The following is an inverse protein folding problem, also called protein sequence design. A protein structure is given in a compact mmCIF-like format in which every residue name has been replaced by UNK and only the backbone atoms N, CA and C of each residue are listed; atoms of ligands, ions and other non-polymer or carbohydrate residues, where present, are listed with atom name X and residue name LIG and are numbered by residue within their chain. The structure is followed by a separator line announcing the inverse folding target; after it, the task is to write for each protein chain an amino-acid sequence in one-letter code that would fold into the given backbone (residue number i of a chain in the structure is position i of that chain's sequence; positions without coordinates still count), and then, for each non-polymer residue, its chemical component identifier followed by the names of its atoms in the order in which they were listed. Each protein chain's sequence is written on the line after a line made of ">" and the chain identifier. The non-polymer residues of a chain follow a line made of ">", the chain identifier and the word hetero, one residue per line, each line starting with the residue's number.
data_IF_954975585687
#
_entry.id   IF_954975585687
#
_cell.length_a   1.000
_cell.length_b   1.000
_cell.length_c   1.000
_cell.angle_alpha   90.00
_cell.angle_beta   90.00
_cell.angle_gamma   90.00
#
_symmetry.space_group_name_H-M   'P 1'
#
loop_
_entity.id
_entity.type
_entity.pdbx_description
1 polymer ?
#
# COMPACT_ATOMS: atom_id res chain seq x y z
N UNK A 1 0.97 58.76 -38.93
CA UNK A 1 1.74 57.13 -38.29
C UNK A 1 1.17 56.87 -39.88
N UNK A 2 2.37 56.35 -40.69
CA UNK A 2 2.45 55.75 -41.98
C UNK A 2 2.09 54.02 -41.84
N UNK A 3 0.78 53.33 -42.86
CA UNK A 3 1.03 51.98 -42.58
C UNK A 3 1.50 50.94 -42.02
N UNK A 4 3.32 51.53 -42.32
CA UNK A 4 4.32 50.26 -42.62
C UNK A 4 4.80 50.79 -40.88
N UNK A 5 4.71 51.89 -40.08
CA UNK A 5 4.93 51.86 -39.08
C UNK A 5 4.35 50.65 -37.81
N UNK A 6 2.81 50.62 -38.33
CA UNK A 6 1.98 49.56 -36.85
C UNK A 6 2.63 48.99 -37.47
N UNK A 7 2.56 47.86 -38.90
CA UNK A 7 3.05 46.82 -39.33
C UNK A 7 4.63 46.28 -38.25
N UNK A 8 5.38 47.35 -38.31
CA UNK A 8 6.25 46.91 -37.45
C UNK A 8 6.79 46.64 -35.99
N UNK A 9 5.60 47.53 -35.33
CA UNK A 9 5.19 47.35 -34.12
C UNK A 9 4.71 46.26 -33.49
N UNK A 10 3.75 45.88 -34.63
CA UNK A 10 2.77 44.97 -33.75
C UNK A 10 3.58 43.68 -34.11
N UNK A 11 4.58 43.59 -35.30
CA UNK A 11 5.40 42.68 -35.60
C UNK A 11 6.71 42.06 -34.39
N UNK A 12 7.29 43.40 -34.04
CA UNK A 12 7.82 43.29 -32.62
C UNK A 12 6.91 42.98 -31.42
N UNK A 13 5.86 43.75 -31.28
CA UNK A 13 5.38 42.86 -29.74
C UNK A 13 5.22 41.25 -30.19
N UNK A 14 4.54 40.85 -31.49
CA UNK A 14 4.59 39.60 -31.59
C UNK A 14 5.45 38.73 -31.41
N UNK A 15 6.92 39.03 -31.33
CA UNK A 15 8.08 38.56 -30.95
C UNK A 15 8.47 38.76 -29.59
N UNK A 16 8.52 39.72 -28.81
CA UNK A 16 8.19 39.92 -27.47
C UNK A 16 7.20 38.86 -26.57
N UNK A 17 6.35 38.79 -27.47
CA UNK A 17 5.03 37.75 -26.75
C UNK A 17 5.92 36.12 -26.88
N UNK A 18 6.81 36.04 -28.08
CA UNK A 18 6.59 34.90 -28.01
C UNK A 18 7.95 34.34 -27.15
N UNK A 19 8.73 35.22 -26.57
CA UNK A 19 9.92 35.12 -26.00
C UNK A 19 9.62 34.93 -24.03
N UNK A 20 8.64 35.50 -24.03
CA UNK A 20 8.32 34.95 -22.23
C UNK A 20 7.67 34.13 -21.96
N UNK A 21 7.50 33.07 -22.78
CA UNK A 21 6.70 31.56 -21.88
C UNK A 21 8.06 30.46 -22.42
N UNK A 22 9.37 30.80 -22.53
CA UNK A 22 9.95 29.79 -22.24
C UNK A 22 10.06 29.78 -21.03
N UNK A 23 9.13 29.21 -19.91
CA UNK A 23 9.16 28.54 -18.65
C UNK A 23 10.84 28.46 -18.20
N UNK A 24 11.58 28.91 -17.49
CA UNK A 24 12.49 28.02 -16.89
C UNK A 24 12.77 27.24 -16.28
N UNK A 25 12.39 25.84 -16.99
CA UNK A 25 11.89 25.03 -16.03
C UNK A 25 13.60 24.47 -16.02
N UNK A 26 13.92 24.34 -14.55
CA UNK A 26 15.34 24.50 -14.00
C UNK A 26 16.45 23.57 -14.45
N UNK A 27 17.23 23.70 -15.44
CA UNK A 27 18.36 22.63 -15.88
C UNK A 27 18.74 21.68 -14.95
N UNK A 28 18.32 20.91 -14.75
CA UNK A 28 19.21 19.64 -13.60
C UNK A 28 20.34 18.60 -14.59
N UNK A 29 21.18 18.96 -14.60
CA UNK A 29 22.25 18.07 -14.78
C UNK A 29 22.97 17.03 -13.55
N UNK A 30 23.79 15.87 -14.45
CA UNK A 30 24.30 15.23 -13.68
C UNK A 30 25.32 15.86 -12.20
N UNK A 31 25.85 17.27 -12.75
CA UNK A 31 26.63 17.80 -11.76
C UNK A 31 25.97 18.79 -10.60
N UNK A 32 24.49 18.98 -11.22
CA UNK A 32 23.45 19.84 -10.24
C UNK A 32 22.21 18.83 -10.39
N UNK A 33 21.77 17.83 -9.49
CA UNK A 33 21.04 16.93 -10.03
C UNK A 33 19.98 17.53 -9.23
N UNK A 34 18.69 16.91 -9.56
CA UNK A 34 17.21 17.20 -8.71
C UNK A 34 17.34 16.21 -7.47
N UNK A 35 17.70 16.67 -6.54
CA UNK A 35 17.57 15.60 -5.19
C UNK A 35 16.19 15.34 -4.55
N UNK A 36 15.69 13.92 -4.79
CA UNK A 36 14.65 13.59 -4.32
C UNK A 36 14.29 13.51 -2.62
N UNK A 37 13.88 13.78 -2.09
CA UNK A 37 13.58 13.63 -0.59
C UNK A 37 12.32 12.47 -0.63
N UNK A 38 12.87 10.96 0.34
CA UNK A 38 12.14 9.82 0.02
C UNK A 38 11.87 9.40 0.98
N UNK A 39 10.64 9.26 1.69
CA UNK A 39 10.83 8.56 3.09
C UNK A 39 9.99 7.55 2.81
N UNK A 40 10.17 6.63 3.76
CA UNK A 40 9.78 5.11 4.00
C UNK A 40 9.86 4.81 5.68
N UNK A 41 8.80 4.34 6.08
CA UNK A 41 8.59 4.13 7.55
C UNK A 41 9.18 2.61 8.03
N UNK A 42 9.71 1.61 6.48
CA UNK A 42 10.37 0.57 6.47
C UNK A 42 11.62 0.28 6.37
N UNK A 43 12.42 -0.82 7.02
CA UNK A 43 13.71 -0.83 6.71
C UNK A 43 14.28 -1.20 5.43
N UNK A 44 15.63 -0.92 5.18
CA UNK A 44 15.93 -0.90 3.84
C UNK A 44 15.94 -2.60 3.66
N UNK A 45 16.32 -3.25 4.41
CA UNK A 45 16.53 -4.72 4.08
C UNK A 45 15.25 -5.27 3.93
N UNK A 46 14.13 -5.18 4.10
CA UNK A 46 12.67 -5.52 3.93
C UNK A 46 12.19 -5.47 2.27
N UNK A 47 11.41 -6.30 2.03
CA UNK A 47 10.64 -6.15 0.71
C UNK A 47 9.64 -4.82 0.73
N UNK A 48 9.59 -4.24 1.20
CA UNK A 48 8.94 -2.58 0.61
C UNK A 48 9.99 -1.68 0.93
N UNK A 49 11.32 -1.72 1.40
CA UNK A 49 12.29 -1.28 1.12
C UNK A 49 13.21 -1.40 0.28
N UNK A 50 13.40 -2.72 -0.13
CA UNK A 50 14.11 -3.43 -1.51
C UNK A 50 13.49 -2.88 -2.78
N UNK A 51 11.90 -3.06 -2.89
CA UNK A 51 11.10 -2.13 -3.60
C UNK A 51 11.09 -0.49 -4.29
N UNK A 52 11.44 0.07 -2.68
CA UNK A 52 11.50 1.47 -2.78
C UNK A 52 12.70 1.83 -3.49
N UNK A 53 14.23 0.97 -3.12
CA UNK A 53 15.90 0.94 -3.63
C UNK A 53 15.26 0.96 -5.30
N UNK A 54 14.73 -0.24 -5.35
CA UNK A 54 14.52 -0.97 -7.10
C UNK A 54 14.20 0.20 -7.98
N UNK A 55 13.00 0.79 -7.46
CA UNK A 55 12.24 2.12 -8.26
C UNK A 55 12.98 3.02 -7.99
N UNK A 56 13.71 3.60 -7.28
CA UNK A 56 14.10 5.04 -7.46
C UNK A 56 15.67 5.34 -7.48
N UNK A 57 16.53 3.82 -7.35
CA UNK A 57 18.01 3.68 -8.24
C UNK A 57 17.88 3.58 -9.47
N UNK A 58 16.83 2.93 -9.72
CA UNK A 58 16.71 2.49 -11.02
C UNK A 58 16.16 4.16 -12.07
N UNK A 59 15.47 5.21 -11.08
CA UNK A 59 15.37 6.21 -11.74
C UNK A 59 16.64 7.22 -11.81
N UNK A 60 17.83 6.93 -10.83
CA UNK A 60 18.93 7.85 -10.78
C UNK A 60 19.34 6.91 -12.40
N UNK A 61 19.78 6.18 -12.31
CA UNK A 61 20.30 5.09 -13.44
C UNK A 61 19.48 5.35 -14.57
N UNK A 62 18.52 5.58 -15.14
CA UNK A 62 17.50 5.78 -16.16
C UNK A 62 17.79 7.27 -16.42
N UNK A 63 18.05 8.07 -15.83
CA UNK A 63 18.29 9.42 -15.35
C UNK A 63 19.86 10.34 -15.84
N UNK A 64 20.78 8.89 -16.27
CA UNK A 64 22.06 9.54 -15.79
C UNK A 64 22.53 10.29 -14.51
N UNK A 65 22.39 9.89 -14.00
CA UNK A 65 22.19 10.80 -12.29
C UNK A 65 21.55 12.32 -12.04
N UNK A 66 20.79 12.83 -13.23
CA UNK A 66 20.00 13.95 -13.17
C UNK A 66 19.07 13.98 -12.23
N UNK A 67 18.61 13.00 -11.54
CA UNK A 67 17.56 12.94 -10.55
C UNK A 67 18.02 11.69 -9.65
N UNK A 68 18.41 12.22 -8.69
CA UNK A 68 18.70 11.45 -7.76
C UNK A 68 17.91 11.35 -6.51
N UNK A 69 17.88 9.91 -5.61
CA UNK A 69 17.41 9.88 -4.44
C UNK A 69 17.92 10.38 -3.54
N UNK A 70 17.48 10.76 -2.21
CA UNK A 70 17.97 10.90 -0.92
C UNK A 70 16.79 10.00 0.65
N UNK A 71 17.63 9.06 0.58
CA UNK A 71 16.40 7.85 1.14
C UNK A 71 16.29 8.72 2.97
N UNK A 72 15.19 8.60 3.16
CA UNK A 72 14.89 8.61 4.98
C UNK A 72 13.68 7.39 5.29
N UNK A 73 14.70 6.69 5.62
CA UNK A 73 13.68 5.04 5.79
C UNK A 73 13.62 4.96 7.59
N UNK A 74 13.20 3.93 7.86
CA UNK A 74 13.05 3.05 9.02
C UNK A 74 12.02 3.98 10.40
N UNK A 75 11.02 5.35 9.53
CA UNK A 75 10.66 5.81 10.15
C UNK A 75 10.96 7.40 10.76
N UNK A 76 12.19 7.29 10.14
CA UNK A 76 12.65 8.80 10.97
C UNK A 76 12.41 9.93 10.62
N UNK A 77 11.52 10.18 9.52
CA UNK A 77 10.61 11.58 8.90
C UNK A 77 9.47 11.35 10.22
N UNK A 78 8.77 10.61 10.77
CA UNK A 78 8.23 10.45 11.70
C UNK A 78 6.97 9.03 11.31
N UNK A 79 5.65 9.61 11.81
CA UNK A 79 4.96 7.99 11.88
C UNK A 79 4.22 8.10 10.54
N UNK A 80 3.69 6.83 10.33
CA UNK A 80 3.30 6.60 9.00
C UNK A 80 1.71 7.05 8.49
N UNK A 81 1.08 7.47 9.86
CA UNK A 81 -0.44 7.90 9.59
C UNK A 81 -0.14 9.48 9.34
N UNK A 82 0.66 9.92 8.94
CA UNK A 82 1.44 11.46 8.70
C UNK A 82 2.17 11.89 7.31
N UNK A 83 2.24 10.65 6.93
CA UNK A 83 3.11 10.49 5.31
C UNK A 83 2.11 10.92 4.07
N UNK A 84 1.10 11.03 4.62
CA UNK A 84 0.01 11.54 3.18
C UNK A 84 0.54 13.33 3.52
N UNK A 85 0.05 13.70 4.30
CA UNK A 85 0.73 15.22 5.09
C UNK A 85 1.82 15.56 4.52
N UNK A 86 2.88 15.36 4.91
CA UNK A 86 4.33 15.39 4.36
C UNK A 86 4.50 15.29 2.37
N UNK A 87 3.83 14.52 2.40
CA UNK A 87 4.28 14.23 0.79
C UNK A 87 3.10 15.76 -0.10
N UNK A 88 2.13 15.49 0.61
CA UNK A 88 1.44 16.77 0.03
C UNK A 88 1.78 18.50 0.43
N UNK A 89 2.09 18.05 1.40
CA UNK A 89 2.49 19.89 2.35
C UNK A 89 4.32 19.73 1.18
N UNK A 90 4.96 19.29 0.62
CA UNK A 90 6.21 19.20 0.05
C UNK A 90 7.57 18.90 0.90
N UNK A 91 7.39 18.64 2.30
CA UNK A 91 7.97 18.48 3.37
C UNK A 91 8.97 17.26 2.62
N UNK A 92 8.54 15.91 1.79
CA UNK A 92 8.73 15.03 1.57
C UNK A 92 8.58 14.82 -0.32
N UNK A 93 9.41 14.46 -1.06
CA UNK A 93 8.88 14.48 -2.22
C UNK A 93 8.24 13.52 -3.05
N UNK A 94 8.17 12.22 -2.09
CA UNK A 94 7.78 10.71 -1.90
C UNK A 94 7.86 10.05 -1.05
N UNK A 95 6.72 9.56 -0.35
CA UNK A 95 6.31 8.90 0.62
C UNK A 95 5.66 7.38 0.43
N UNK A 96 5.78 6.40 1.53
CA UNK A 96 4.92 5.23 1.21
C UNK A 96 3.60 5.52 1.98
N UNK A 97 2.63 5.73 1.34
CA UNK A 97 1.33 5.72 2.44
C UNK A 97 0.83 4.20 1.98
N UNK A 98 0.39 3.77 3.48
CA UNK A 98 -0.27 2.84 3.57
C UNK A 98 -2.14 3.16 3.68
N UNK A 99 -2.80 2.61 2.53
CA UNK A 99 -3.77 3.26 2.24
C UNK A 99 -4.72 3.00 3.21
N UNK A 100 -5.51 2.20 4.53
CA UNK A 100 -6.08 2.17 5.09
C UNK A 100 -5.72 2.85 6.63
N UNK A 101 -4.45 3.85 6.92
CA UNK A 101 -4.24 4.52 7.44
C UNK A 101 -5.02 6.07 7.13
N UNK A 102 -5.70 5.75 6.64
CA UNK A 102 -6.26 6.97 5.95
C UNK A 102 -7.66 7.09 5.69
N UNK A 103 -8.91 6.46 6.85
CA UNK A 103 -9.99 6.21 6.57
C UNK A 103 -10.89 7.56 5.82
N UNK A 104 -11.27 6.93 4.81
CA UNK A 104 -12.26 7.93 3.80
C UNK A 104 -11.35 8.61 2.98
N UNK A 105 -9.85 8.41 2.93
CA UNK A 105 -9.18 8.98 1.62
C UNK A 105 -8.68 8.31 0.79
N UNK A 106 -9.01 6.86 0.72
CA UNK A 106 -8.89 6.20 -0.62
C UNK A 106 -9.70 5.22 -0.55
N UNK A 107 -11.37 5.32 -0.47
CA UNK A 107 -12.53 4.80 -0.06
C UNK A 107 -12.67 3.60 -0.89
N UNK A 108 -12.21 3.62 -1.94
CA UNK A 108 -12.23 2.25 -3.23
C UNK A 108 -10.68 1.74 -3.55
N UNK A 109 -9.46 2.26 -3.19
CA UNK A 109 -8.42 1.41 -2.56
C UNK A 109 -8.76 0.15 -1.30
N UNK A 110 -9.48 0.37 -0.36
CA UNK A 110 -9.96 -0.02 0.48
C UNK A 110 -10.62 -1.38 0.33
N UNK A 111 -11.01 -1.59 -0.77
CA UNK A 111 -11.25 -3.15 -1.23
C UNK A 111 -10.93 -4.20 -0.88
N UNK A 112 -8.90 -4.03 -1.21
CA UNK A 112 -7.98 -4.95 -0.89
C UNK A 112 -7.68 -5.77 0.39
N UNK A 113 -8.76 -4.48 1.56
CA UNK A 113 -8.81 -4.75 3.42
C UNK A 113 -9.58 -5.24 3.58
N UNK A 114 -10.77 -5.77 2.38
CA UNK A 114 -12.20 -6.80 2.77
C UNK A 114 -11.23 -8.00 3.42
N UNK A 115 -12.80 -8.98 3.90
CA UNK A 115 -12.13 -10.07 4.17
C UNK A 115 -11.86 -11.31 3.11
N UNK A 116 -11.01 -10.96 2.01
CA UNK A 116 -10.91 -11.90 0.86
C UNK A 116 -10.04 -12.42 1.01
N UNK A 117 -9.66 -13.85 0.59
CA UNK A 117 -8.44 -14.72 0.47
C UNK A 117 -7.53 -14.61 -0.11
N UNK A 118 -6.04 -13.71 -0.15
CA UNK A 118 -5.42 -13.77 -0.79
C UNK A 118 -3.85 -15.03 -1.00
N UNK A 119 -3.80 -15.58 -1.91
CA UNK A 119 -2.27 -16.93 -1.62
C UNK A 119 -1.44 -16.23 -1.48
N UNK A 120 -0.96 -14.71 -1.90
CA UNK A 120 0.26 -14.34 -1.88
C UNK A 120 -0.02 -12.59 -2.19
N UNK A 121 1.20 -12.22 -2.35
CA UNK A 121 1.33 -10.82 -2.74
C UNK A 121 1.03 -10.32 -4.21
N UNK A 122 0.77 -11.80 -4.69
CA UNK A 122 1.06 -11.37 -6.32
C UNK A 122 0.14 -10.89 -6.43
N UNK A 123 -1.39 -12.37 -6.28
CA UNK A 123 -2.80 -11.90 -6.10
C UNK A 123 -3.22 -10.27 -6.14
N UNK A 124 -3.04 -10.16 -5.07
CA UNK A 124 -2.96 -8.80 -4.88
C UNK A 124 -2.91 -7.46 -5.92
N UNK A 125 -1.62 -8.08 -5.96
CA UNK A 125 -1.14 -6.95 -7.49
C UNK A 125 -1.67 -6.72 -8.46
N UNK A 126 -1.61 -8.36 -8.87
CA UNK A 126 -2.12 -8.65 -10.46
C UNK A 126 -3.89 -7.88 -10.13
N UNK A 127 -4.69 -8.19 -9.35
CA UNK A 127 -6.41 -7.70 -9.23
C UNK A 127 -6.27 -5.99 -9.13
N UNK A 128 -5.05 -5.57 -8.32
CA UNK A 128 -5.16 -3.76 -8.23
C UNK A 128 -4.79 -3.43 -9.96
N UNK A 129 -3.84 -4.04 -10.47
CA UNK A 129 -3.58 -3.47 -11.90
C UNK A 129 -4.62 -3.34 -12.59
N UNK A 130 -5.28 -4.65 -12.52
CA UNK A 130 -6.68 -4.79 -13.23
C UNK A 130 -7.60 -3.56 -13.27
N UNK A 131 -7.84 -3.81 -11.78
CA UNK A 131 -9.13 -2.71 -10.89
C UNK A 131 -8.61 -1.32 -11.39
N UNK A 132 -7.25 -0.79 -11.30
CA UNK A 132 -6.94 0.52 -11.47
C UNK A 132 -7.51 0.58 -13.39
N UNK A 133 -7.11 -0.08 -14.07
CA UNK A 133 -6.96 -0.33 -15.38
C UNK A 133 -8.38 -0.03 -16.03
N UNK A 134 -9.63 -0.88 -15.11
CA UNK A 134 -10.73 -0.55 -14.79
C UNK A 134 -11.61 0.71 -14.47
N UNK A 135 -10.38 1.51 -13.84
CA UNK A 135 -10.74 3.27 -13.29
C UNK A 135 -11.45 3.29 -12.15
N UNK A 136 -11.06 1.76 -11.67
CA UNK A 136 -11.85 2.11 -10.02
C UNK A 136 -11.44 3.40 -8.98
N UNK A 137 -9.98 3.64 -8.91
CA UNK A 137 -9.71 4.05 -7.76
C UNK A 137 -9.23 5.74 -8.43
N UNK A 138 -9.50 6.29 -9.90
CA UNK A 138 -9.11 7.27 -10.55
C UNK A 138 -9.35 8.79 -9.96
N UNK A 139 -10.26 8.74 -8.67
CA UNK A 139 -10.61 9.81 -8.21
C UNK A 139 -10.09 9.70 -6.66
N UNK A 140 -9.42 9.05 -6.04
CA UNK A 140 -8.67 9.17 -4.73
C UNK A 140 -7.53 9.42 -4.91
N UNK A 141 -6.90 9.72 -5.91
CA UNK A 141 -5.19 10.32 -6.56
C UNK A 141 -5.23 11.82 -6.77
N UNK A 142 -6.09 12.56 -6.48
CA UNK A 142 -6.21 14.22 -6.79
C UNK A 142 -5.54 15.02 -5.87
N UNK A 143 -4.82 14.38 -5.20
CA UNK A 143 -3.93 15.53 -4.37
C UNK A 143 -2.93 14.94 -3.84
N UNK A 144 -2.32 13.83 -4.42
CA UNK A 144 -1.15 13.08 -4.71
C UNK A 144 -0.82 12.79 -6.13
N UNK A 145 0.17 12.87 -6.93
CA UNK A 145 1.04 11.62 -8.13
C UNK A 145 1.29 10.80 -7.65
N UNK A 146 0.30 9.86 -7.72
CA UNK A 146 0.60 8.06 -8.27
C UNK A 146 1.33 7.51 -9.09
N UNK A 147 2.77 7.35 -8.59
CA UNK A 147 4.28 6.21 -8.75
C UNK A 147 4.19 5.32 -9.30
N UNK A 148 3.34 4.51 -8.24
CA UNK A 148 2.94 2.57 -8.05
C UNK A 148 1.93 2.51 -7.02
N UNK A 149 1.68 1.52 -6.72
CA UNK A 149 1.34 0.83 -5.47
C UNK A 149 2.45 -0.51 -5.48
N UNK A 150 1.93 -1.30 -4.02
CA UNK A 150 1.94 -2.79 -4.10
C UNK A 150 1.77 -3.23 -3.21
N UNK A 151 1.34 -4.53 -3.15
CA UNK A 151 0.56 -5.13 -2.29
C UNK A 151 1.36 -5.91 -1.40
N UNK A 152 1.43 -6.19 -0.16
CA UNK A 152 2.11 -6.83 1.26
C UNK A 152 1.41 -8.25 0.76
N UNK A 153 1.89 -9.23 2.15
CA UNK A 153 1.54 -10.68 1.84
C UNK A 153 -0.10 -10.45 2.56
N UNK A 154 -0.47 -11.32 2.50
CA UNK A 154 -1.95 -11.38 3.13
C UNK A 154 -1.58 -11.91 4.95
N UNK A 155 -2.71 -10.89 5.50
CA UNK A 155 -2.76 -11.45 6.43
C UNK A 155 -2.40 -12.60 7.27
N UNK A 156 -2.15 -13.31 8.58
CA UNK A 156 -1.86 -13.86 9.31
C UNK A 156 -2.53 -13.60 11.13
N UNK A 157 -2.78 -14.82 11.52
CA UNK A 157 -3.00 -14.32 12.85
C UNK A 157 -1.23 -14.75 13.80
N UNK A 158 -0.91 -13.82 14.47
CA UNK A 158 0.16 -14.07 15.28
C UNK A 158 -0.20 -13.88 16.83
N UNK A 159 -0.22 -14.93 17.66
CA UNK A 159 -1.07 -14.76 18.78
C UNK A 159 -0.23 -15.59 20.08
N UNK A 160 -0.19 -15.03 21.23
CA UNK A 160 0.00 -15.44 22.45
C UNK A 160 -0.92 -16.17 23.15
N UNK A 161 -1.95 -16.06 22.63
CA UNK A 161 -3.21 -17.38 23.48
C UNK A 161 -3.57 -18.25 22.14
N UNK A 162 -4.25 -19.58 21.85
CA UNK A 162 -4.35 -20.65 21.29
C UNK A 162 -5.86 -20.18 20.28
N UNK A 163 -5.70 -20.11 19.54
CA UNK A 163 -7.13 -19.56 18.57
C UNK A 163 -8.26 -20.80 17.37
N UNK A 164 -8.13 -21.97 18.31
CA UNK A 164 -8.56 -23.13 17.37
C UNK A 164 -9.92 -22.89 17.21
N UNK A 165 -10.41 -21.93 17.51
CA UNK A 165 -12.15 -22.00 16.65
C UNK A 165 -12.69 -20.38 16.64
N UNK A 166 -13.12 -20.17 16.02
CA UNK A 166 -14.19 -18.67 15.96
C UNK A 166 -14.60 -18.06 16.80
N UNK A 167 -14.89 -18.84 17.79
CA UNK A 167 -15.20 -18.37 19.15
C UNK A 167 -14.25 -17.66 20.42
N UNK A 168 -13.38 -18.34 20.29
CA UNK A 168 -11.69 -17.87 20.40
C UNK A 168 -11.59 -16.75 20.63
N UNK A 169 -11.75 -15.82 19.34
CA UNK A 169 -11.62 -14.32 19.30
C UNK A 169 -12.08 -13.69 20.39
N UNK A 170 -13.39 -14.41 20.96
CA UNK A 170 -14.71 -13.08 21.64
C UNK A 170 -12.90 -12.90 23.13
N UNK A 171 -13.22 -11.77 23.42
CA UNK A 171 -12.77 -10.78 24.29
C UNK A 171 -10.94 -10.77 24.22
N UNK A 172 -10.44 -11.21 23.12
CA UNK A 172 -9.02 -10.86 22.99
C UNK A 172 -8.89 -9.68 22.57
N UNK A 173 -7.64 -9.52 22.86
CA UNK A 173 -7.15 -7.58 23.09
C UNK A 173 -6.51 -8.15 21.11
N UNK A 174 -7.21 -7.44 20.37
CA UNK A 174 -6.49 -7.96 18.79
C UNK A 174 -6.52 -6.64 17.99
N UNK A 175 -4.96 -7.17 17.78
CA UNK A 175 -4.18 -5.35 16.79
C UNK A 175 -4.66 -5.74 15.72
N UNK A 176 -5.38 -4.98 15.10
CA UNK A 176 -5.48 -4.79 13.43
C UNK A 176 -4.90 -3.51 12.63
N UNK A 177 -4.43 -3.49 11.61
CA UNK A 177 -3.70 -2.66 11.20
C UNK A 177 -4.35 -1.66 10.56
N UNK A 178 -5.58 -1.26 10.25
CA UNK A 178 -6.37 -0.33 9.55
C UNK A 178 -7.78 -0.17 10.28
N UNK A 179 -8.54 0.62 10.21
CA UNK A 179 -9.97 0.49 10.47
C UNK A 179 -10.87 -0.85 9.82
N UNK A 180 -10.80 -0.93 8.84
CA UNK A 180 -11.45 -2.45 8.27
C UNK A 180 -11.25 -3.20 9.46
N UNK A 181 -9.85 -3.90 9.85
CA UNK A 181 -9.05 -4.68 10.94
C UNK A 181 -9.97 -4.56 12.40
N UNK A 182 -9.94 -3.15 12.10
CA UNK A 182 -10.93 -2.99 13.48
C UNK A 182 -12.54 -3.05 13.44
N UNK A 183 -12.94 -3.06 12.23
CA UNK A 183 -14.12 -3.68 11.88
C UNK A 183 -14.76 -5.33 11.52
N UNK A 184 -13.47 -6.19 11.31
CA UNK A 184 -13.30 -7.59 11.58
C UNK A 184 -13.42 -7.99 12.77
N UNK A 185 -12.57 -7.62 13.99
CA UNK A 185 -12.04 -7.71 14.93
C UNK A 185 -13.35 -7.60 15.93
N UNK A 186 -14.17 -6.60 15.56
CA UNK A 186 -15.46 -5.97 16.65
C UNK A 186 -16.50 -7.27 15.83
N UNK A 187 -16.41 -7.81 14.85
CA UNK A 187 -17.50 -8.46 14.27
C UNK A 187 -17.06 -10.23 15.00
N UNK A 188 -15.87 -10.58 15.23
CA UNK A 188 -15.37 -11.91 15.65
C UNK A 188 -15.58 -11.78 16.95
N UNK A 189 -16.08 -10.47 17.63
CA UNK A 189 -16.36 -10.39 19.14
C UNK A 189 -14.77 -10.19 19.98
N UNK A 190 -13.51 -9.61 18.99
CA UNK A 190 -12.33 -9.54 19.95
C UNK A 190 -12.45 -7.87 20.27
N UNK A 191 -11.61 -7.31 20.89
CA UNK A 191 -11.36 -5.91 21.32
C UNK A 191 -10.55 -5.75 20.50
N UNK A 192 -10.90 -4.77 19.62
CA UNK A 192 -9.40 -3.94 18.31
C UNK A 192 -8.91 -3.04 19.32
N UNK A 193 -7.43 -3.14 19.25
CA UNK A 193 -6.46 -2.47 19.42
C UNK A 193 -5.89 -1.95 18.51
N UNK A 194 -5.58 -0.46 17.87
CA UNK A 194 -4.78 -0.05 16.64
C UNK A 194 -3.50 0.44 17.32
N UNK A 195 -2.52 -0.25 16.26
CA UNK A 195 -1.26 0.09 16.66
C UNK A 195 -0.40 0.50 15.67
N UNK A 196 0.76 0.81 15.30
CA UNK A 196 1.68 0.85 13.86
C UNK A 196 2.64 -0.15 14.18
N UNK A 197 3.00 -0.47 13.31
CA UNK A 197 3.94 -1.69 13.25
C UNK A 197 5.40 -2.19 13.66
N UNK A 198 6.07 -0.84 14.25
CA UNK A 198 6.94 -0.59 15.02
C UNK A 198 6.88 -0.94 16.59
N UNK A 199 5.47 -0.80 17.38
CA UNK A 199 4.87 -0.87 18.51
C UNK A 199 4.39 -1.94 18.72
N UNK A 200 4.37 -3.12 17.41
CA UNK A 200 3.63 -4.50 17.99
C UNK A 200 4.44 -5.28 18.80
N UNK A 201 5.80 -5.11 18.97
CA UNK A 201 6.54 -5.90 19.35
C UNK A 201 6.82 -5.67 20.75
N UNK A 202 6.87 -4.13 21.34
CA UNK A 202 6.36 -4.35 22.57
C UNK A 202 5.01 -4.48 23.35
N UNK A 203 4.22 -4.07 22.46
CA UNK A 203 2.47 -4.29 23.02
C UNK A 203 2.40 -5.91 23.16
N UNK A 204 3.16 -6.79 22.28
CA UNK A 204 2.93 -8.37 22.52
C UNK A 204 3.54 -8.69 23.77
N UNK A 205 4.84 -8.39 23.92
CA UNK A 205 5.83 -8.73 24.97
C UNK A 205 5.55 -8.44 26.26
N UNK A 206 4.88 -6.80 26.41
CA UNK A 206 4.10 -6.27 27.71
C UNK A 206 2.19 -6.99 28.06
N UNK A 207 2.03 -7.64 27.40
CA UNK A 207 0.46 -8.46 27.40
C UNK A 207 -0.90 -7.02 26.75
N UNK A 208 0.02 -5.96 26.36
CA UNK A 208 -1.04 -4.74 25.84
C UNK A 208 -2.02 -5.36 24.75
N UNK A 209 -1.49 -6.08 23.82
CA UNK A 209 -2.54 -7.19 23.25
C UNK A 209 -2.29 -8.46 23.23
N UNK A 210 -2.83 -9.30 22.82
CA UNK A 210 -3.53 -10.78 23.01
C UNK A 210 -3.05 -11.78 21.81
N UNK A 211 -2.86 -10.55 20.86
CA UNK A 211 -2.13 -11.17 19.03
C UNK A 211 -2.53 -9.92 18.02
N UNK A 212 -1.97 -10.35 16.77
CA UNK A 212 -2.09 -8.94 16.01
C UNK A 212 -2.48 -10.08 14.63
N UNK A 213 -3.03 -9.09 13.90
CA UNK A 213 -2.95 -9.31 11.98
C UNK A 213 -1.57 -8.85 11.48
N UNK A 214 -0.47 -9.87 11.19
CA UNK A 214 0.48 -9.78 10.45
C UNK A 214 0.65 -10.41 9.53
N UNK A 215 1.33 -10.00 8.25
CA UNK A 215 2.13 -11.07 7.27
C UNK A 215 3.28 -12.07 7.79
N UNK A 216 4.01 -12.60 7.38
CA UNK A 216 5.14 -13.50 7.59
C UNK A 216 6.49 -12.52 7.58
N UNK A 217 6.07 -11.74 7.09
CA UNK A 217 7.86 -10.61 6.89
C UNK A 217 7.77 -10.10 8.02
N UNK A 218 6.73 -9.35 8.55
CA UNK A 218 6.09 -8.57 9.58
C UNK A 218 6.65 -8.93 11.05
N UNK A 219 6.59 -10.72 10.70
CA UNK A 219 7.13 -11.54 12.14
C UNK A 219 8.56 -10.67 12.08
N UNK A 220 9.25 -10.90 11.42
CA UNK A 220 10.78 -10.57 11.21
C UNK A 220 11.21 -9.13 11.43
N UNK A 221 10.48 -8.43 10.56
CA UNK A 221 10.56 -6.97 10.53
C UNK A 221 10.70 -6.24 11.81
N UNK A 222 9.66 -6.50 12.11
CA UNK A 222 9.34 -6.04 14.12
C UNK A 222 9.53 -7.31 15.07
N UNK A 223 10.50 -8.23 14.88
CA UNK A 223 10.90 -9.50 15.87
C UNK A 223 9.55 -9.98 16.50
N UNK A 224 8.31 -10.41 15.69
CA UNK A 224 7.01 -11.00 16.47
C UNK A 224 7.31 -12.27 16.58
N UNK A 225 8.47 -12.78 16.30
CA UNK A 225 8.50 -14.21 16.89
C UNK A 225 8.86 -14.46 17.91
N UNK A 226 9.50 -13.59 18.72
CA UNK A 226 9.84 -13.71 20.40
C UNK A 226 8.79 -13.80 21.01
N UNK A 227 7.11 -12.95 21.02
CA UNK A 227 6.97 -12.84 21.99
C UNK A 227 5.07 -13.96 21.12
N UNK A 228 5.40 -14.51 20.20
CA UNK A 228 4.66 -15.29 19.81
C UNK A 228 4.76 -16.55 20.23
N UNK A 229 3.23 -17.36 20.45
CA UNK A 229 3.46 -18.55 20.71
C UNK A 229 2.27 -19.78 19.84
N UNK A 230 1.74 -19.54 19.25
CA UNK A 230 0.71 -19.41 18.34
C UNK A 230 0.44 -18.62 17.26
N UNK A 231 0.44 -19.65 16.02
CA UNK A 231 0.16 -19.22 14.75
C UNK A 231 -1.03 -19.71 14.10
N UNK A 232 -1.95 -19.16 13.09
CA UNK A 232 -3.10 -19.69 12.73
C UNK A 232 -2.87 -18.89 11.35
N UNK A 233 -2.59 -20.12 10.07
CA UNK A 233 -2.82 -18.99 8.88
C UNK A 233 -4.13 -18.78 8.16
N UNK A 234 -4.38 -17.63 8.39
CA UNK A 234 -5.63 -17.28 7.89
C UNK A 234 -5.84 -16.83 6.31
N UNK A 235 -4.71 -16.27 5.71
CA UNK A 235 -4.50 -15.57 4.62
C UNK A 235 -5.94 -14.22 3.93
N UNK A 236 -6.22 -13.91 5.09
CA UNK A 236 -7.04 -12.77 4.90
C UNK A 236 -7.12 -11.72 4.52
N UNK A 237 -7.51 -10.96 4.09
CA UNK A 237 -7.11 -9.89 3.69
C UNK A 237 -5.51 -9.25 3.10
N UNK A 238 -5.52 -7.90 2.22
CA UNK A 238 -3.98 -7.41 2.10
C UNK A 238 -4.18 -5.92 2.61
N UNK A 239 -2.94 -4.96 2.31
CA UNK A 239 -2.86 -3.90 2.16
C UNK A 239 -2.09 -3.12 1.26
N UNK A 240 -2.78 -1.98 0.72
CA UNK A 240 -2.38 -1.71 -0.41
C UNK A 240 -1.60 -0.09 -0.34
N UNK A 241 -0.29 -0.29 -0.26
CA UNK A 241 0.92 0.54 -0.19
C UNK A 241 0.72 1.61 -0.89
N UNK A 242 0.41 2.61 -1.18
CA UNK A 242 0.79 3.61 -2.59
C UNK A 242 1.98 4.16 -2.58
N UNK A 243 2.98 4.20 -3.57
CA UNK A 243 3.83 4.71 -4.01
C UNK A 243 3.43 6.59 -4.35
N UNK A 244 3.55 7.13 -3.27
CA UNK A 244 3.28 8.63 -3.80
C UNK A 244 4.16 9.73 -3.66
N UNK A 245 4.03 10.87 -4.76
CA UNK A 245 4.99 12.13 -5.24
C UNK A 245 4.30 13.22 -4.81
N UNK A 246 4.66 14.16 -4.40
CA UNK A 246 4.11 15.37 -4.34
C UNK A 246 4.10 15.97 -5.75
N UNK A 247 2.66 16.71 -6.02
CA UNK A 247 2.32 17.31 -7.36
C UNK A 247 3.19 18.49 -8.05
N UNK A 248 3.82 18.91 -7.23
CA UNK A 248 4.56 20.22 -7.28
C UNK A 248 5.98 19.47 -7.73
N UNK A 249 6.41 18.47 -7.04
CA UNK A 249 7.55 17.96 -7.37
C UNK A 249 7.53 17.16 -8.97
N UNK A 250 6.29 16.27 -8.97
CA UNK A 250 6.01 15.72 -10.45
C UNK A 250 6.57 16.76 -11.53
N UNK A 251 5.62 17.61 -11.20
CA UNK A 251 5.65 18.72 -12.58
C UNK A 251 7.44 19.35 -12.78
N UNK A 252 7.81 19.40 -11.96
CA UNK A 252 9.57 19.66 -11.81
C UNK A 252 10.61 18.83 -12.81
N UNK A 253 10.12 17.23 -12.70
CA UNK A 253 10.97 16.05 -13.12
C UNK A 253 11.24 16.47 -14.45
N UNK A 254 12.42 16.41 -14.99
CA UNK A 254 12.54 16.50 -16.23
C UNK A 254 11.84 15.20 -17.24
N UNK A 255 12.01 15.65 -18.54
CA UNK A 255 10.85 14.46 -19.20
C UNK A 255 11.22 13.12 -18.77
N UNK A 256 12.50 12.60 -19.17
CA UNK A 256 13.38 11.31 -18.89
C UNK A 256 13.19 10.57 -17.82
N UNK A 257 12.43 11.21 -16.46
CA UNK A 257 12.46 10.91 -15.22
C UNK A 257 10.90 10.69 -15.49
N UNK A 258 9.97 11.77 -15.84
CA UNK A 258 8.44 11.27 -15.85
C UNK A 258 8.14 10.36 -16.71
N UNK A 259 8.78 9.68 -18.27
CA UNK A 259 8.75 8.72 -18.85
C UNK A 259 9.33 7.55 -18.30
N UNK A 260 10.18 7.22 -17.49
CA UNK A 260 10.40 6.09 -16.95
C UNK A 260 9.37 5.74 -15.61
N UNK A 261 8.96 6.88 -14.83
CA UNK A 261 8.50 6.43 -13.71
C UNK A 261 6.83 5.84 -14.30
N UNK A 262 6.93 6.83 -16.04
CA UNK A 262 5.41 6.24 -16.25
C UNK A 262 5.30 4.79 -17.11
N UNK A 263 6.18 4.81 -17.91
CA UNK A 263 6.58 3.81 -18.87
C UNK A 263 6.52 2.23 -17.98
N UNK A 264 6.89 2.80 -16.30
CA UNK A 264 6.90 1.49 -15.59
C UNK A 264 6.20 1.53 -14.46
N UNK A 265 5.25 2.18 -14.56
CA UNK A 265 3.51 1.94 -13.47
C UNK A 265 3.18 0.83 -13.23
N UNK A 266 2.88 -0.07 -14.45
CA UNK A 266 2.38 -1.49 -14.11
C UNK A 266 3.06 -2.20 -13.82
N UNK A 267 4.52 -2.35 -14.37
CA UNK A 267 5.60 -3.28 -13.90
C UNK A 267 5.98 -3.28 -12.32
N UNK A 268 6.15 -1.76 -12.08
CA UNK A 268 6.50 -2.27 -10.34
C UNK A 268 5.72 -2.30 -9.65
N UNK A 269 4.28 -2.53 -9.79
CA UNK A 269 3.20 -3.16 -9.09
C UNK A 269 3.70 -5.01 -9.17
N UNK A 270 4.14 -5.30 -10.38
CA UNK A 270 4.09 -6.70 -10.74
C UNK A 270 5.11 -7.10 -10.24
N UNK A 271 6.34 -6.61 -10.45
CA UNK A 271 8.14 -6.68 -9.88
C UNK A 271 8.08 -6.79 -8.48
N UNK A 272 7.20 -6.08 -7.60
CA UNK A 272 6.92 -6.25 -6.21
C UNK A 272 6.70 -7.41 -5.93
N UNK A 273 5.45 -7.89 -6.29
CA UNK A 273 5.36 -10.02 -6.00
C UNK A 273 6.62 -10.27 -5.20
N UNK A 274 7.54 -10.96 -6.19
CA UNK A 274 8.72 -11.90 -6.17
C UNK A 274 9.83 -11.61 -4.94
N UNK A 275 9.61 -9.69 -4.58
CA UNK A 275 10.55 -9.41 -3.49
C UNK A 275 9.58 -9.86 -2.15
N UNK A 276 8.61 -10.23 -2.19
CA UNK A 276 7.65 -11.31 -1.15
C UNK A 276 7.22 -12.30 -1.14
N UNK A 277 7.68 -13.07 -2.03
CA UNK A 277 7.56 -14.41 -2.37
C UNK A 277 8.58 -15.62 -1.35
N UNK A 278 9.72 -15.25 -1.50
CA UNK A 278 10.72 -15.80 -0.72
C UNK A 278 11.00 -15.67 0.66
N UNK A 279 10.79 -14.26 0.95
CA UNK A 279 11.10 -13.86 2.53
C UNK A 279 9.86 -14.56 3.45
N UNK A 280 8.44 -14.17 2.60
CA UNK A 280 7.40 -14.99 3.42
C UNK A 280 7.79 -16.40 3.62
N UNK A 281 7.72 -16.53 2.75
CA UNK A 281 7.99 -18.19 2.71
C UNK A 281 8.85 -18.81 3.53
N UNK A 282 10.10 -18.02 3.36
CA UNK A 282 11.26 -18.01 4.33
C UNK A 282 10.87 -17.86 6.10
N UNK A 283 10.27 -17.10 6.02
CA UNK A 283 9.18 -16.54 7.80
C UNK A 283 8.68 -17.70 7.91
N UNK A 284 7.47 -17.62 7.43
CA UNK A 284 6.90 -18.82 7.92
C UNK A 284 7.77 -19.98 8.36
N UNK A 285 8.46 -20.66 7.56
CA UNK A 285 9.34 -21.90 7.82
C UNK A 285 10.09 -21.73 9.10
N UNK A 286 10.94 -19.90 9.34
CA UNK A 286 11.06 -19.98 10.45
C UNK A 286 10.32 -19.87 11.80
N UNK A 287 9.08 -19.73 11.74
CA UNK A 287 7.82 -19.94 12.74
C UNK A 287 7.73 -21.33 12.95
N UNK A 288 7.38 -21.96 11.56
CA UNK A 288 6.96 -23.39 12.16
C UNK A 288 7.54 -24.73 12.41
N UNK A 289 9.22 -23.72 12.28
CA UNK A 289 10.66 -24.94 12.93
C UNK A 289 10.66 -24.81 14.39
N UNK A 290 10.02 -23.32 14.75
CA UNK A 290 10.55 -23.24 16.28
C UNK A 290 9.50 -23.83 17.04
N UNK A 291 10.16 -24.74 17.84
CA UNK A 291 9.56 -26.23 18.84
C UNK A 291 7.99 -24.95 19.69
N UNK A 292 8.88 -23.65 19.85
CA UNK A 292 8.34 -22.87 20.99
C UNK A 292 6.96 -22.45 20.37
N UNK A 293 6.79 -22.79 19.21
CA UNK A 293 5.32 -21.43 18.53
C UNK A 293 4.85 -23.51 17.83
N UNK A 294 3.29 -23.03 18.44
CA UNK A 294 2.19 -24.23 17.94
C UNK A 294 1.75 -23.48 16.95
N UNK A 295 1.84 -23.84 15.50
CA UNK A 295 1.13 -24.06 14.63
C UNK A 295 -0.07 -24.71 14.48
N UNK A 296 -1.44 -23.89 14.57
CA UNK A 296 -2.53 -24.03 14.55
C UNK A 296 -3.25 -24.23 13.36
N UNK A 297 -3.51 -25.03 13.35
CA UNK A 297 -4.60 -25.84 11.91
C UNK A 297 -6.27 -25.65 12.32
N UNK A 298 -7.02 -24.91 11.30
CA UNK A 298 -8.44 -24.83 10.93
C UNK A 298 -8.82 -25.90 10.37
N UNK A 299 -9.76 -26.74 10.11
CA UNK A 299 -11.11 -27.05 9.40
C UNK A 299 -11.19 -26.30 7.86
N UNK A 300 -11.60 -26.40 6.77
CA UNK A 300 -12.19 -25.58 5.97
C UNK A 300 -13.72 -25.47 6.29
N UNK A 301 -14.14 -26.29 7.69
CA UNK A 301 -15.75 -25.75 8.08
C UNK A 301 -15.19 -24.57 9.40
N UNK A 302 -13.86 -24.64 9.59
CA UNK A 302 -14.29 -23.33 10.58
C UNK A 302 -13.41 -22.05 9.82
N UNK A 303 -13.51 -22.07 8.90
CA UNK A 303 -12.90 -21.11 7.76
C UNK A 303 -13.84 -20.24 7.10
N UNK A 304 -14.87 -21.78 6.87
CA UNK A 304 -16.35 -21.21 6.03
C UNK A 304 -17.27 -20.47 7.62
N UNK A 305 -17.08 -20.61 8.72
CA UNK A 305 -17.74 -20.47 9.70
C UNK A 305 -17.18 -18.50 10.33
N UNK A 306 -15.67 -18.37 9.67
CA UNK A 306 -15.51 -17.19 9.74
C UNK A 306 -15.89 -16.15 8.61
N UNK A 307 -16.09 -17.24 7.52
CA UNK A 307 -16.31 -16.16 6.39
C UNK A 307 -17.50 -15.81 6.06
N UNK A 308 -18.50 -16.65 6.84
CA UNK A 308 -20.05 -16.26 6.73
C UNK A 308 -20.41 -14.91 7.93
N UNK A 309 -19.65 -15.11 9.03
CA UNK A 309 -19.47 -14.30 9.67
C UNK A 309 -18.73 -12.64 9.64
N UNK A 310 -17.95 -13.01 8.83
CA UNK A 310 -17.34 -11.35 7.83
C UNK A 310 -17.91 -11.15 6.47
N UNK A 311 -18.90 -11.94 5.84
CA UNK A 311 -19.48 -11.11 5.09
C UNK A 311 -20.65 -10.05 4.88
N UNK A 312 -21.03 -9.44 5.83
CA UNK A 312 -21.42 -8.38 6.09
C UNK A 312 -20.90 -7.53 6.43
N UNK A 313 -19.70 -7.44 6.37
CA UNK A 313 -18.90 -6.39 6.38
C UNK A 313 -18.46 -6.02 4.69
N UNK A 314 -18.27 -6.66 4.05
CA UNK A 314 -18.52 -7.00 2.34
C UNK A 314 -19.76 -5.96 2.28
N UNK A 315 -20.56 -6.34 2.31
CA UNK A 315 -22.33 -5.92 1.67
C UNK A 315 -22.35 -4.32 2.87
N UNK A 316 -21.93 -4.11 3.72
CA UNK A 316 -21.85 -2.47 4.66
C UNK A 316 -21.16 -1.82 3.48
N UNK A 317 -19.63 -2.29 3.54
CA UNK A 317 -18.68 -1.50 2.18
C UNK A 317 -19.22 -1.47 1.01
N UNK A 318 -19.96 -2.43 0.60
CA UNK A 318 -20.83 -1.83 -0.64
C UNK A 318 -21.84 -0.61 -0.53
N UNK A 319 -22.38 -0.66 0.24
CA UNK A 319 -24.05 0.05 0.70
C UNK A 319 -22.69 1.33 1.07
N UNK A 320 -22.19 1.80 1.83
CA UNK A 320 -21.49 3.11 2.27
C UNK A 320 -20.28 3.51 0.87
N UNK A 321 -20.07 2.86 0.51
CA UNK A 321 -18.96 3.41 -1.14
C UNK A 321 -20.48 3.94 -1.92
N UNK A 322 -21.42 2.89 -1.84
CA UNK A 322 -22.53 3.08 -3.14
C UNK A 322 -22.81 4.75 -2.83
N UNK A 323 -23.95 4.67 -1.60
CA UNK A 323 -23.45 5.87 -1.02
C UNK A 323 -22.82 7.16 -1.36
N UNK A 324 -21.47 7.02 -1.51
CA UNK A 324 -20.48 8.41 -1.93
C UNK A 324 -20.83 8.29 -3.37
N UNK A 325 -21.51 7.40 -3.85
CA UNK A 325 -21.73 7.20 -5.71
C UNK A 325 -20.34 6.76 -6.07
N UNK A 326 -19.63 5.90 -5.68
CA UNK A 326 -18.77 4.60 -6.32
C UNK A 326 -19.62 3.61 -6.93
N UNK A 327 -19.41 3.07 -7.91
CA UNK A 327 -19.92 1.57 -8.55
C UNK A 327 -19.34 0.55 -7.60
N UNK A 328 -19.36 0.30 -6.21
CA UNK A 328 -18.99 -0.62 -5.64
C UNK A 328 -19.23 -2.12 -5.26
N UNK A 329 -20.37 -1.95 -5.50
CA UNK A 329 -20.91 -3.82 -6.12
C UNK A 329 -20.30 -4.25 -6.61
N UNK A 330 -20.21 -3.73 -8.38
CA UNK A 330 -19.23 -4.08 -9.53
C UNK A 330 -18.59 -3.99 -9.29
N UNK A 331 -17.52 -3.22 -8.52
CA UNK A 331 -16.09 -3.70 -7.83
C UNK A 331 -15.68 -4.80 -7.48
N UNK A 332 -16.94 -5.47 -6.34
CA UNK A 332 -16.57 -6.40 -5.80
C UNK A 332 -16.53 -7.61 -6.65
N UNK A 333 -17.99 -7.42 -7.11
CA UNK A 333 -18.36 -8.48 -8.68
C UNK A 333 -16.65 -8.67 -9.51
N UNK A 334 -16.63 -7.62 -9.81
CA UNK A 334 -15.48 -7.52 -10.98
C UNK A 334 -13.88 -8.14 -9.99
N UNK A 335 -13.69 -7.56 -9.05
CA UNK A 335 -12.58 -8.54 -8.03
C UNK A 335 -12.58 -10.04 -7.52
N UNK A 336 -13.75 -10.26 -7.64
CA UNK A 336 -13.95 -11.82 -7.07
C UNK A 336 -13.81 -12.74 -8.73
N UNK A 337 -14.08 -11.65 -9.68
CA UNK A 337 -14.15 -12.72 -11.18
C UNK A 337 -12.54 -12.75 -11.37
N UNK A 338 -11.53 -11.84 -11.41
CA UNK A 338 -10.51 -11.61 -11.41
C UNK A 338 -9.36 -12.42 -10.60
N UNK A 339 -10.27 -12.66 -9.40
CA UNK A 339 -9.21 -13.71 -8.39
C UNK A 339 -9.72 -15.01 -8.69
N UNK A 340 -10.44 -15.25 -9.06
CA UNK A 340 -11.39 -16.17 -9.50
C UNK A 340 -10.88 -17.05 -10.73
N UNK A 341 -10.92 -15.80 -11.52
CA UNK A 341 -9.58 -16.29 -13.41
C UNK A 341 -8.09 -16.84 -12.76
N UNK A 342 -7.96 -16.23 -11.71
CA UNK A 342 -6.44 -16.65 -11.48
C UNK A 342 -6.24 -17.68 -10.54
N UNK A 343 -7.25 -18.08 -10.47
CA UNK A 343 -7.67 -20.03 -9.72
C UNK A 343 -7.64 -19.50 -8.39
N UNK A 344 -7.99 -18.47 -7.42
CA UNK A 344 -8.63 -18.48 -6.13
C UNK A 344 -9.95 -19.24 -6.50
N UNK A 345 -9.98 -20.29 -5.52
CA UNK A 345 -11.32 -21.19 -5.65
C UNK A 345 -12.54 -20.61 -4.87
N UNK A 346 -12.38 -19.82 -4.19
CA UNK A 346 -13.14 -18.74 -3.07
C UNK A 346 -12.79 -17.95 -2.60
N UNK A 347 -12.77 -16.58 -2.80
CA UNK A 347 -11.86 -15.18 -2.81
C UNK A 347 -12.49 -14.60 -1.31
N UNK A 348 -14.05 -14.82 -1.82
CA UNK A 348 -14.59 -14.56 -0.27
C UNK A 348 -15.89 -15.06 -0.26
N UNK A 349 -16.47 -15.06 0.73
CA UNK A 349 -17.76 -14.97 1.02
C UNK A 349 -18.81 -14.27 0.04
N UNK A 350 -19.61 -14.33 -0.82
CA UNK A 350 -20.22 -13.50 -1.84
C UNK A 350 -21.62 -12.97 -0.75
N UNK A 351 -21.77 -11.74 -0.81
CA UNK A 351 -23.41 -11.62 -0.10
C UNK A 351 -24.09 -11.71 -0.82
#
# INVERSE_FOLDING_TARGET
>A
MTKKGLSLIVLLMVFLLAVTVSGFAAEYTAKKPLVLQLESFTPVGTPPGKIFHHIFDGLKEASDGIVVPKYHEAGVMGKPSETLERVQSGLVDVGVIVAGYFPGVFPMTEIFELPIHYPDATYGARAWVEMYKRGYFTKEFRDIKLITAYMIGPYQLLSRKPVRKVEDFKGMKLRGPTDMFRRIDERIGAIPVQLAGPELFTAMDKDIIDATWANWEMSFAFKLKEPTKYTLQTQTSTSCHLLAMNPDTWDKLPKIAKDYLTLNFDRFMLDAGPFWQQPNAHFHQVLNDDPKIEQILWSDAEFARLDALLAPIVNQWIVDREAQGYKAAQAVDDLYEILVNMGVKSPFAKP
#
